data_IF_596743078049
#
_entry.id   IF_596743078049
#
_cell.length_a   1.000
_cell.length_b   1.000
_cell.length_c   1.000
_cell.angle_alpha   90.00
_cell.angle_beta   90.00
_cell.angle_gamma   90.00
#
_symmetry.space_group_name_H-M   'P 1'
#
loop_
_entity.id
_entity.type
_entity.pdbx_description
1 polymer ?
#
# COMPACT_ATOMS: atom_id res chain seq x y z
N UNK A 1 21.11 -12.40 5.07
CA UNK A 1 19.75 -11.98 3.97
C UNK A 1 18.85 -12.91 3.95
N UNK A 2 18.28 -12.65 4.73
CA UNK A 2 16.60 -13.25 5.30
C UNK A 2 15.66 -12.79 3.97
N UNK A 3 15.14 -13.98 3.24
CA UNK A 3 14.38 -13.75 1.96
C UNK A 3 13.44 -12.82 2.52
N UNK A 4 12.70 -12.06 1.46
CA UNK A 4 11.13 -11.64 2.20
C UNK A 4 10.78 -12.94 1.82
N UNK A 5 10.23 -13.50 3.10
CA UNK A 5 9.28 -15.08 2.53
C UNK A 5 7.62 -14.12 2.86
N UNK A 6 7.36 -14.16 1.56
CA UNK A 6 6.11 -13.82 1.59
C UNK A 6 4.92 -14.73 1.62
N UNK A 7 5.87 -15.95 2.06
CA UNK A 7 5.11 -16.86 2.58
C UNK A 7 3.79 -16.68 3.14
N UNK A 8 3.30 -15.42 3.99
CA UNK A 8 2.11 -15.33 4.94
C UNK A 8 1.23 -14.10 3.83
N UNK A 9 1.60 -13.88 3.11
CA UNK A 9 0.29 -13.07 2.09
C UNK A 9 -0.46 -13.54 1.66
N UNK A 10 -1.31 -14.13 2.21
CA UNK A 10 -2.72 -14.44 2.33
C UNK A 10 -3.50 -13.32 1.60
N UNK A 11 -3.64 -13.34 -0.13
CA UNK A 11 -4.53 -12.34 -0.12
C UNK A 11 -5.89 -12.41 0.10
N UNK A 12 -5.95 -13.48 0.47
CA UNK A 12 -7.48 -14.08 1.04
C UNK A 12 -8.47 -12.89 1.34
N UNK A 13 -9.70 -12.00 1.23
CA UNK A 13 -10.16 -10.73 1.19
C UNK A 13 -10.52 -10.69 2.64
N UNK A 14 -10.42 -12.03 3.80
CA UNK A 14 -10.11 -11.95 5.26
C UNK A 14 -9.10 -11.70 5.54
N UNK A 15 -8.29 -12.09 5.22
CA UNK A 15 -6.91 -11.80 5.49
C UNK A 15 -5.95 -10.57 5.61
N UNK A 16 -6.77 -10.00 4.69
CA UNK A 16 -6.05 -8.35 4.29
C UNK A 16 -6.65 -7.65 5.75
N UNK A 17 -7.76 -8.09 6.53
CA UNK A 17 -8.43 -7.17 7.37
C UNK A 17 -7.29 -6.70 8.69
N UNK A 18 -6.46 -7.79 9.18
CA UNK A 18 -5.48 -7.43 9.84
C UNK A 18 -4.20 -6.21 9.53
N UNK A 19 -4.42 -6.10 8.40
CA UNK A 19 -3.14 -4.56 7.70
C UNK A 19 -2.18 -5.24 8.00
N UNK A 20 -1.67 -6.79 8.07
CA UNK A 20 -0.40 -7.16 8.10
C UNK A 20 0.11 -7.60 6.79
N UNK A 21 -0.84 -8.13 5.81
CA UNK A 21 -0.05 -8.19 4.17
C UNK A 21 -0.16 -7.09 3.93
N UNK A 22 -0.60 -5.72 4.36
CA UNK A 22 -0.35 -3.95 3.54
C UNK A 22 1.09 -3.81 4.35
N UNK A 23 1.02 -4.35 5.65
CA UNK A 23 2.61 -3.89 6.10
C UNK A 23 3.99 -4.76 5.14
N UNK A 24 3.62 -6.01 4.88
CA UNK A 24 4.76 -6.27 4.34
C UNK A 24 4.67 -6.41 3.32
N UNK A 25 4.11 -5.75 2.09
CA UNK A 25 4.07 -5.14 0.96
C UNK A 25 4.73 -3.69 1.04
N UNK A 26 4.48 -2.51 2.21
CA UNK A 26 5.48 -1.95 2.39
C UNK A 26 7.00 -2.00 2.71
N UNK A 27 7.29 -3.22 3.53
CA UNK A 27 8.29 -3.42 4.04
C UNK A 27 8.80 -3.45 2.70
N UNK A 28 8.90 -4.29 1.53
CA UNK A 28 9.78 -4.66 0.26
C UNK A 28 9.52 -3.34 -0.62
N UNK A 29 8.66 -2.33 -0.40
CA UNK A 29 8.73 -1.39 -1.01
C UNK A 29 10.04 -0.51 -0.45
N UNK A 30 10.37 -0.13 0.83
CA UNK A 30 11.28 0.16 1.06
C UNK A 30 11.54 -0.49 2.83
N UNK A 31 12.89 -1.47 2.10
CA UNK A 31 13.17 -1.74 3.91
C UNK A 31 13.81 -1.18 4.69
N UNK A 32 14.33 0.31 4.30
CA UNK A 32 14.86 0.80 4.75
C UNK A 32 14.47 2.06 5.70
N UNK A 33 13.34 2.24 5.45
CA UNK A 33 11.93 2.80 6.26
C UNK A 33 10.98 2.32 7.11
N UNK A 34 10.42 1.18 6.29
CA UNK A 34 9.70 -0.03 6.93
C UNK A 34 10.47 -1.16 7.53
N UNK A 35 11.59 -0.65 8.16
CA UNK A 35 12.90 -1.89 8.35
C UNK A 35 12.17 -2.69 9.23
N UNK A 36 12.90 -4.24 9.75
CA UNK A 36 12.29 -5.48 10.32
C UNK A 36 12.01 -4.93 11.40
N UNK A 37 12.95 -3.58 12.27
CA UNK A 37 12.11 -3.34 13.46
C UNK A 37 10.83 -2.94 13.68
N UNK A 38 10.30 -2.12 12.13
CA UNK A 38 9.46 -1.36 12.16
C UNK A 38 8.02 -2.81 11.81
N UNK A 39 8.19 -3.94 11.40
CA UNK A 39 7.54 -4.93 10.79
C UNK A 39 7.22 -5.52 12.28
N UNK A 40 7.95 -6.04 13.22
CA UNK A 40 8.10 -6.37 14.39
C UNK A 40 6.76 -6.13 15.19
N UNK A 41 6.69 -4.38 14.91
CA UNK A 41 5.45 -3.53 15.64
C UNK A 41 4.25 -4.36 14.98
N UNK A 42 3.87 -4.51 13.98
CA UNK A 42 3.34 -5.19 13.10
C UNK A 42 2.67 -6.49 13.53
N UNK A 43 1.52 -6.82 14.46
CA UNK A 43 1.68 -8.03 14.76
C UNK A 43 0.44 -8.85 13.71
N UNK A 44 0.96 -10.39 13.70
CA UNK A 44 0.10 -11.00 12.85
C UNK A 44 -0.97 -11.42 13.78
N UNK A 45 -2.68 -11.27 13.14
CA UNK A 45 -3.43 -11.86 13.48
C UNK A 45 -4.65 -12.78 12.86
N UNK A 46 -5.19 -13.74 13.30
CA UNK A 46 -5.97 -14.57 12.56
C UNK A 46 -7.29 -13.83 12.17
N UNK A 47 -8.11 -14.02 10.96
CA UNK A 47 -9.30 -13.83 10.54
C UNK A 47 -10.07 -12.92 11.50
N UNK A 48 -10.02 -14.12 12.83
CA UNK A 48 -11.44 -14.06 13.76
C UNK A 48 -10.79 -13.43 15.23
N UNK A 49 -9.80 -12.35 14.96
CA UNK A 49 -8.85 -12.03 16.38
C UNK A 49 -10.39 -10.61 16.14
N UNK A 50 -10.20 -10.10 17.31
CA UNK A 50 -10.95 -8.87 17.96
C UNK A 50 -10.26 -7.50 16.71
N UNK A 51 -11.81 -6.67 16.11
CA UNK A 51 -10.82 -5.92 15.15
C UNK A 51 -10.61 -4.88 15.85
N UNK A 52 -10.14 -4.99 17.36
CA UNK A 52 -9.55 -3.61 18.19
C UNK A 52 -8.00 -3.76 18.01
N UNK A 53 -7.31 -5.23 18.04
CA UNK A 53 -6.25 -5.26 18.10
C UNK A 53 -5.87 -5.31 16.46
N UNK A 54 -6.69 -5.49 15.19
CA UNK A 54 -6.39 -5.05 13.72
C UNK A 54 -6.33 -4.09 13.78
N UNK A 55 -7.04 -2.78 14.52
CA UNK A 55 -7.21 -1.70 14.18
C UNK A 55 -5.91 -0.92 14.67
N UNK A 56 -5.52 -1.32 15.79
CA UNK A 56 -4.00 -0.75 15.99
C UNK A 56 -3.04 -1.18 15.28
N UNK A 57 -3.29 -2.29 14.45
CA UNK A 57 -2.06 -2.40 13.16
C UNK A 57 -2.30 -1.26 12.31
N UNK A 58 -3.63 -1.19 12.01
CA UNK A 58 -4.08 0.11 11.36
C UNK A 58 -3.56 1.35 11.17
N UNK A 59 -3.73 1.63 12.42
CA UNK A 59 -2.96 2.79 13.52
C UNK A 59 -1.41 3.01 12.68
N UNK A 60 -0.95 2.06 12.91
CA UNK A 60 0.39 2.32 13.06
C UNK A 60 1.24 2.45 11.29
N UNK A 61 -0.16 1.44 10.13
CA UNK A 61 0.30 1.42 9.15
C UNK A 61 -0.22 3.06 8.41
N UNK A 62 -1.67 3.74 8.94
CA UNK A 62 -1.61 4.99 8.32
C UNK A 62 -0.43 6.16 8.96
N UNK A 63 -0.07 5.84 10.34
CA UNK A 63 0.62 6.81 10.72
C UNK A 63 2.52 6.70 9.62
N UNK A 64 3.11 5.42 9.69
CA UNK A 64 4.26 5.59 9.13
C UNK A 64 4.15 5.88 7.84
N UNK A 65 2.68 5.71 6.94
CA UNK A 65 2.47 5.86 5.68
C UNK A 65 2.78 7.32 5.74
N UNK A 66 1.72 8.17 6.67
CA UNK A 66 1.76 9.43 6.05
C UNK A 66 3.12 10.28 6.74
N UNK A 67 3.74 10.04 7.32
CA UNK A 67 5.29 10.05 7.56
C UNK A 67 6.09 10.00 6.30
N UNK A 68 5.98 8.59 5.97
CA UNK A 68 6.62 7.95 4.53
C UNK A 68 6.53 9.12 3.39
N UNK A 69 5.26 9.36 2.95
CA UNK A 69 4.82 10.26 1.91
C UNK A 69 5.36 11.66 2.54
N UNK A 70 5.61 12.31 3.63
CA UNK A 70 5.99 13.87 3.89
C UNK A 70 7.55 13.51 3.68
N UNK A 71 7.97 12.59 4.16
CA UNK A 71 9.78 12.64 4.09
C UNK A 71 10.37 11.86 2.51
N UNK A 72 9.79 10.92 2.20
CA UNK A 72 10.34 10.26 1.03
C UNK A 72 9.63 10.42 -0.27
N UNK A 73 8.27 10.44 -0.46
CA UNK A 73 7.13 11.05 -1.03
C UNK A 73 7.66 12.49 -1.52
N UNK A 74 7.63 13.03 -0.70
CA UNK A 74 7.71 14.64 -0.79
C UNK A 74 6.23 15.31 -0.97
N UNK A 75 5.31 14.76 -0.71
CA UNK A 75 3.84 14.63 -0.62
C UNK A 75 2.82 14.85 0.50
N UNK A 76 2.17 16.05 0.70
CA UNK A 76 1.41 15.82 2.28
C UNK A 76 -0.22 15.16 1.69
N UNK A 77 -0.52 13.91 2.56
CA UNK A 77 -1.54 13.26 2.21
C UNK A 77 -2.45 13.63 3.86
N UNK A 78 -1.59 14.14 4.59
CA UNK A 78 -2.39 14.23 6.10
C UNK A 78 -3.45 15.17 5.47
N UNK A 79 -4.82 14.73 6.12
CA UNK A 79 -5.88 15.55 6.39
C UNK A 79 -6.82 15.23 4.85
N UNK A 80 -6.32 14.28 4.05
CA UNK A 80 -7.29 13.79 3.09
C UNK A 80 -7.75 12.52 3.09
N UNK A 81 -8.97 12.39 2.66
CA UNK A 81 -10.32 11.16 2.69
C UNK A 81 -9.08 10.13 2.63
N UNK A 82 -8.34 9.84 1.70
CA UNK A 82 -7.10 8.60 1.28
C UNK A 82 -6.60 8.37 2.57
N UNK A 83 -6.12 9.18 3.44
CA UNK A 83 -5.28 8.60 4.83
C UNK A 83 -6.29 8.32 6.24
N UNK A 84 -7.30 9.17 5.63
CA UNK A 84 -8.64 8.51 7.03
C UNK A 84 -9.23 7.51 6.60
N UNK A 85 -8.50 6.47 7.28
CA UNK A 85 -9.55 5.29 7.33
C UNK A 85 -9.81 4.87 8.41
N UNK A 86 -11.15 4.44 8.16
CA UNK A 86 -12.26 3.84 9.46
C UNK A 86 -11.63 2.64 9.53
N UNK A 87 -11.51 2.24 10.58
CA UNK A 87 -10.82 1.10 11.34
C UNK A 87 -12.10 0.05 11.91
N UNK A 88 -12.89 0.49 11.85
CA UNK A 88 -14.14 -0.39 12.25
C UNK A 88 -14.13 -0.91 11.36
N UNK A 89 -14.43 0.06 9.71
CA UNK A 89 -15.11 -0.24 8.91
C UNK A 89 -13.69 -1.43 7.90
N UNK A 90 -12.83 -1.34 8.10
CA UNK A 90 -11.61 -1.87 7.55
C UNK A 90 -11.13 -3.46 8.42
N UNK A 91 -11.75 -3.29 9.66
CA UNK A 91 -10.57 -4.41 10.28
C UNK A 91 -11.87 -5.15 10.59
N UNK A 92 -13.00 -4.91 10.83
CA UNK A 92 -14.98 -6.04 11.04
C UNK A 92 -14.83 -6.08 10.29
N UNK A 93 -16.32 -5.10 9.42
CA UNK A 93 -16.59 -4.74 8.24
C UNK A 93 -15.76 -5.68 6.75
N UNK A 94 -14.57 -4.92 6.99
CA UNK A 94 -13.70 -5.33 6.17
C UNK A 94 -14.28 -5.10 4.53
N UNK A 95 -14.72 -3.69 5.12
CA UNK A 95 -15.29 -2.58 3.63
C UNK A 95 -14.08 -2.36 2.46
N UNK A 96 -14.30 -2.99 1.17
CA UNK A 96 -13.85 -3.04 0.10
C UNK A 96 -13.69 -1.29 -0.24
N UNK A 97 -14.20 0.05 0.73
CA UNK A 97 -13.87 1.28 0.11
C UNK A 97 -12.47 1.39 1.19
N UNK A 98 -12.07 1.07 2.34
CA UNK A 98 -11.02 1.11 3.05
C UNK A 98 -9.98 0.28 3.10
N UNK A 99 -9.87 -1.14 2.28
CA UNK A 99 -9.39 -1.54 2.35
C UNK A 99 -8.61 -0.79 0.62
N UNK A 100 -8.93 -0.48 -0.42
CA UNK A 100 -8.93 0.57 -1.67
C UNK A 100 -8.09 1.25 -1.16
N UNK A 101 -8.50 2.48 -0.24
CA UNK A 101 -7.32 3.12 0.32
C UNK A 101 -6.28 2.82 0.48
N UNK A 102 -5.99 2.28 1.26
CA UNK A 102 -5.16 1.34 1.78
C UNK A 102 -3.87 0.60 0.67
N UNK A 103 -4.47 -0.31 -0.38
CA UNK A 103 -4.26 -0.49 -1.94
C UNK A 103 -3.53 0.77 -2.43
N UNK A 104 -4.34 2.08 -2.94
CA UNK A 104 -4.05 2.84 -3.56
C UNK A 104 -2.87 3.92 -3.01
N UNK A 105 -2.74 4.20 -1.38
CA UNK A 105 -1.63 4.67 -1.07
C UNK A 105 -0.44 3.75 -0.95
N UNK A 106 -0.78 2.39 -0.81
CA UNK A 106 0.74 1.33 -1.15
C UNK A 106 0.87 1.72 -2.60
N UNK A 107 0.12 1.51 -3.56
CA UNK A 107 0.45 2.45 -5.37
C UNK A 107 1.42 3.52 -5.22
N UNK A 108 0.74 4.75 -4.34
CA UNK A 108 1.35 5.94 -4.55
C UNK A 108 2.65 6.08 -3.78
N UNK A 109 3.24 5.49 -2.58
CA UNK A 109 4.41 4.92 -1.74
C UNK A 109 5.26 4.31 -2.76
N UNK A 110 4.74 3.57 -3.98
CA UNK A 110 5.92 2.64 -4.45
C UNK A 110 6.18 3.13 -6.29
N UNK A 111 4.95 4.15 -6.82
CA UNK A 111 5.33 4.76 -7.64
C UNK A 111 5.98 6.17 -7.36
N UNK A 112 5.70 6.99 -6.54
CA UNK A 112 6.23 8.04 -5.78
C UNK A 112 7.55 8.32 -4.93
N UNK A 113 7.76 7.11 -4.54
CA UNK A 113 8.65 6.70 -3.52
C UNK A 113 9.95 6.63 -4.30
N UNK A 114 11.45 5.93 -3.37
CA UNK A 114 12.38 5.77 -3.68
C UNK A 114 12.56 4.70 -4.60
N UNK A 115 11.57 4.14 -4.83
CA UNK A 115 11.62 2.67 -5.43
C UNK A 115 10.77 2.86 -7.09
N UNK A 116 10.60 4.46 -7.26
CA UNK A 116 10.06 4.35 -8.66
C UNK A 116 10.11 3.72 -9.99
N UNK A 117 11.54 3.96 -9.98
CA UNK A 117 12.26 3.10 -11.65
C UNK A 117 11.77 1.56 -11.35
N UNK A 118 12.40 1.12 -10.63
CA UNK A 118 11.86 -0.50 -10.24
C UNK A 118 10.70 -0.68 -10.88
N UNK A 119 9.68 0.20 -9.55
CA UNK A 119 7.60 0.08 -9.84
C UNK A 119 7.72 0.32 -11.49
N UNK A 120 8.26 1.17 -12.39
CA UNK A 120 8.15 1.27 -13.63
C UNK A 120 8.30 0.53 -14.44
N UNK A 121 9.30 -0.03 -14.17
CA UNK A 121 9.90 -0.99 -15.14
C UNK A 121 9.21 -2.76 -14.99
N UNK A 122 8.92 -3.04 -14.02
CA UNK A 122 8.12 -3.66 -13.78
C UNK A 122 6.33 -3.66 -13.61
N UNK A 123 6.02 -2.34 -13.74
CA UNK A 123 4.50 -2.61 -13.99
C UNK A 123 4.44 -2.81 -15.93
N UNK A 124 4.79 -2.83 -16.38
CA UNK A 124 4.88 -2.97 -17.80
C UNK A 124 4.45 -4.95 -18.44
N UNK A 125 5.42 -5.34 -17.19
CA UNK A 125 5.35 -6.77 -17.01
C UNK A 125 3.73 -7.48 -17.00
N UNK A 126 2.58 -6.22 -16.45
CA UNK A 126 1.73 -6.99 -15.63
C UNK A 126 0.19 -6.74 -16.33
N UNK A 127 -0.93 -7.30 -16.54
CA UNK A 127 -1.78 -7.62 -17.07
C UNK A 127 -2.24 -6.09 -17.45
N UNK A 128 -3.08 -5.71 -18.38
CA UNK A 128 -4.09 -4.55 -19.09
C UNK A 128 -4.54 -4.24 -17.88
N UNK A 129 -5.14 -5.04 -17.28
CA UNK A 129 -6.31 -4.04 -16.33
C UNK A 129 -5.64 -4.13 -15.22
N UNK A 130 -5.05 -4.30 -14.71
CA UNK A 130 -3.85 -4.17 -13.37
C UNK A 130 -3.19 -2.99 -13.49
N UNK A 131 -2.75 -2.90 -14.60
CA UNK A 131 -1.94 -1.63 -14.96
C UNK A 131 -2.73 -0.26 -15.34
N UNK A 132 -3.96 -0.33 -16.07
CA UNK A 132 -5.09 0.40 -15.73
C UNK A 132 -5.44 0.79 -14.34
N UNK A 133 -5.52 0.04 -13.44
CA UNK A 133 -5.73 0.25 -12.03
C UNK A 133 -5.16 0.65 -10.77
N UNK A 134 -3.56 0.87 -11.64
CA UNK A 134 -2.27 1.19 -10.80
C UNK A 134 -2.17 2.45 -11.62
N UNK A 135 -2.22 2.75 -12.78
CA UNK A 135 -2.03 4.29 -13.17
C UNK A 135 -3.55 5.10 -12.91
N UNK A 136 -4.71 4.60 -12.54
CA UNK A 136 -5.12 5.28 -12.01
C UNK A 136 -5.61 5.54 -10.51
N UNK A 137 -5.20 4.72 -9.66
CA UNK A 137 -4.34 5.04 -8.14
C UNK A 137 -3.18 5.98 -7.99
N UNK A 138 -2.54 5.74 -8.75
CA UNK A 138 -1.22 6.96 -8.96
C UNK A 138 -2.23 8.36 -9.59
N UNK A 139 -2.91 8.41 -10.80
CA UNK A 139 -3.50 9.77 -11.00
C UNK A 139 -4.36 10.23 -9.52
N UNK A 140 -4.95 9.45 -9.14
CA UNK A 140 -5.54 10.16 -7.84
C UNK A 140 -4.98 10.80 -6.55
N UNK A 141 -3.93 9.51 -6.07
CA UNK A 141 -2.69 10.16 -5.27
C UNK A 141 -1.99 11.10 -5.47
N UNK A 142 -1.94 11.70 -6.47
CA UNK A 142 -1.11 12.68 -7.45
C UNK A 142 -2.10 14.21 -7.64
N UNK A 143 -3.44 13.72 -7.69
CA UNK A 143 -4.27 14.68 -7.42
C UNK A 143 -4.83 15.15 -6.08
N UNK A 144 -4.90 14.49 -5.16
CA UNK A 144 -5.51 14.92 -4.02
C UNK A 144 -4.41 15.34 -2.80
N UNK A 145 -2.96 14.92 -3.11
CA UNK A 145 -2.01 15.19 -2.65
C UNK A 145 -1.38 16.72 -3.03
N UNK A 146 -0.63 17.68 -1.83
CA UNK A 146 0.04 18.31 -2.33
C UNK A 146 1.65 18.11 -2.58
N UNK A 147 2.24 19.18 -2.81
CA UNK A 147 3.56 18.67 -3.24
C UNK A 147 4.25 19.19 -2.02
N UNK A 148 4.63 18.93 -1.11
CA UNK A 148 5.78 19.26 0.11
C UNK A 148 6.95 20.61 -0.51
N UNK A 149 7.21 21.33 -0.09
CA UNK A 149 7.89 22.62 -0.40
C UNK A 149 9.74 22.60 0.35
N UNK A 150 9.84 20.73 0.73
CA UNK A 150 11.14 20.81 1.24
C UNK A 150 12.40 20.10 0.29
N UNK A 151 13.48 21.27 -0.17
CA UNK A 151 14.32 21.36 -0.88
C UNK A 151 14.80 19.11 -0.99
N UNK A 152 14.63 19.23 -2.39
CA UNK A 152 15.36 17.63 -2.68
C UNK A 152 16.56 17.51 -2.36
N UNK A 153 17.07 16.58 -1.36
CA UNK A 153 18.05 16.46 -1.00
C UNK A 153 18.03 14.49 -1.69
N UNK A 154 18.78 14.27 -3.06
CA UNK A 154 18.54 12.94 -3.34
C UNK A 154 19.47 11.54 -2.77
N UNK A 155 18.44 11.19 -1.91
CA UNK A 155 19.02 9.75 -1.70
C UNK A 155 18.97 9.12 -2.53
N UNK A 156 20.05 8.54 -3.28
CA UNK A 156 19.99 7.34 -4.45
C UNK A 156 19.95 6.17 -3.00
N UNK A 157 19.07 5.43 -2.97
CA UNK A 157 18.68 4.08 -2.47
C UNK A 157 18.95 3.39 -3.39
N UNK A 158 20.27 2.44 -3.60
CA UNK A 158 20.37 1.00 -4.51
C UNK A 158 19.06 -0.32 -3.28
N UNK A 159 18.11 -0.59 -4.26
CA UNK A 159 17.21 -1.23 -3.39
C UNK A 159 17.21 -2.62 -4.70
N UNK A 160 17.74 -3.76 -3.72
CA UNK A 160 18.86 -4.93 -4.16
C UNK A 160 17.59 -5.15 -5.62
N UNK A 161 17.41 -5.96 -6.50
CA UNK A 161 16.76 -6.06 -7.69
C UNK A 161 15.59 -7.63 -7.22
N UNK A 162 16.05 -8.18 -7.03
CA UNK A 162 15.38 -9.94 -6.70
C UNK A 162 14.09 -9.66 -5.82
N UNK A 163 14.56 -8.78 -4.64
CA UNK A 163 12.92 -9.13 -4.12
C UNK A 163 11.61 -8.08 -4.62
N UNK A 164 12.31 -7.07 -5.38
CA UNK A 164 11.20 -5.89 -5.95
C UNK A 164 9.90 -6.46 -6.60
N UNK A 165 10.77 -7.72 -7.33
CA UNK A 165 9.84 -8.20 -8.46
C UNK A 165 8.37 -8.79 -7.55
N UNK A 166 8.81 -9.36 -6.54
CA UNK A 166 7.74 -9.85 -5.54
C UNK A 166 6.98 -9.32 -5.20
N UNK A 167 7.44 -7.93 -4.63
CA UNK A 167 7.17 -6.78 -4.13
C UNK A 167 5.58 -6.47 -5.32
N UNK A 168 6.09 -5.99 -6.62
CA UNK A 168 5.47 -6.08 -7.56
C UNK A 168 4.05 -6.77 -7.18
N UNK A 169 4.34 -7.76 -7.44
CA UNK A 169 3.66 -9.55 -7.58
C UNK A 169 2.10 -8.77 -6.68
N UNK A 170 3.06 -8.77 -5.44
CA UNK A 170 2.07 -8.24 -4.47
C UNK A 170 1.13 -7.29 -4.20
N UNK A 171 1.81 -6.60 -4.98
CA UNK A 171 0.93 -5.07 -5.42
C UNK A 171 -0.09 -5.22 -6.64
N UNK A 172 0.33 -5.98 -7.57
CA UNK A 172 -0.91 -6.69 -8.44
C UNK A 172 -1.97 -6.97 -7.89
N UNK A 173 -1.26 -8.33 -6.83
CA UNK A 173 -2.77 -9.09 -6.35
C UNK A 173 -3.51 -8.51 -5.39
N UNK A 174 -2.93 -7.48 -4.30
CA UNK A 174 -3.77 -7.00 -3.97
C UNK A 174 -4.50 -5.67 -4.87
N UNK A 175 -4.41 -5.44 -5.94
CA UNK A 175 -4.99 -4.63 -6.80
C UNK A 175 -6.15 -5.61 -7.51
N UNK A 176 -5.98 -6.86 -8.24
CA UNK A 176 -7.03 -7.96 -8.14
C UNK A 176 -7.88 -8.03 -7.26
N UNK A 177 -7.84 -8.75 -6.22
CA UNK A 177 -8.30 -8.97 -4.82
C UNK A 177 -9.53 -7.40 -5.05
N UNK A 178 -8.78 -6.19 -4.99
CA UNK A 178 -9.28 -4.86 -4.33
C UNK A 178 -10.28 -5.40 -5.83
N UNK A 179 -10.04 -5.71 -6.98
CA UNK A 179 -10.90 -5.25 -8.45
C UNK A 179 -12.32 -6.39 -8.14
N UNK A 180 -11.98 -8.20 -7.86
CA UNK A 180 -12.53 -8.88 -7.77
C UNK A 180 -13.95 -8.45 -6.49
N UNK A 181 -13.16 -7.72 -5.57
CA UNK A 181 -14.03 -7.37 -4.24
C UNK A 181 -14.99 -5.88 -4.66
N UNK A 182 -14.95 -5.45 -5.68
CA UNK A 182 -15.55 -4.09 -5.98
C UNK A 182 -16.24 -4.88 -7.27
N UNK A 183 -16.60 -5.64 -7.88
CA UNK A 183 -17.07 -5.84 -9.26
C UNK A 183 -16.33 -5.13 -10.55
N UNK A 184 -16.90 -5.41 -11.27
CA UNK A 184 -16.04 -5.73 -12.44
C UNK A 184 -16.40 -3.64 -13.29
N UNK A 185 -15.94 -3.24 -12.04
CA UNK A 185 -15.71 -1.30 -11.92
C UNK A 185 -14.97 -1.11 -10.96
N UNK A 186 -13.99 -1.50 -10.60
CA UNK A 186 -12.47 -0.76 -10.14
C UNK A 186 -12.31 0.44 -10.58
N UNK A 187 -12.06 0.66 -11.75
CA UNK A 187 -12.56 1.79 -12.77
C UNK A 187 -13.16 2.93 -12.29
N UNK A 188 -14.76 2.27 -12.30
CA UNK A 188 -15.80 3.35 -11.83
C UNK A 188 -15.59 3.50 -10.53
N UNK A 189 -15.08 2.61 -9.21
CA UNK A 189 -15.30 2.96 -8.03
C UNK A 189 -14.04 4.13 -7.62
N UNK A 190 -12.81 3.77 -8.26
CA UNK A 190 -11.50 4.89 -8.56
C UNK A 190 -12.29 5.37 -9.29
N UNK A 191 -13.06 6.08 -10.01
CA UNK A 191 -13.60 7.28 -10.66
C UNK A 191 -14.94 7.79 -9.80
N UNK A 192 -15.56 6.93 -8.70
CA UNK A 192 -16.75 7.75 -7.90
C UNK A 192 -16.02 8.31 -6.78
N UNK A 193 -15.29 7.10 -5.73
CA UNK A 193 -14.80 7.35 -4.46
C UNK A 193 -13.97 8.18 -4.11
N UNK A 194 -13.07 8.56 -5.53
CA UNK A 194 -11.52 8.76 -5.59
C UNK A 194 -11.80 9.68 -6.95
#
# INVERSE_FOLDING_TARGET
MKSLNFTFLSLEPSCLRSGRAFAEVLHGIDEQFFSDVWMEKIAQYESNSNWRVKANNLRKLTRSLGEYYEEHVHRIIKGTNLLDIDEMEFAEAGSPKELLKMAVLIVGAAFLGRTQKQFVDGIACLDANVQRAVMTAINYVMGISKKSEIPTSLVEGSADTVDYFLTLKAIAGLMEVMAKKTDAKLICYLKKYV
#
